data_IF_143207580921
#
_entry.id   IF_143207580921
#
_cell.length_a   1.000
_cell.length_b   1.000
_cell.length_c   1.000
_cell.angle_alpha   90.00
_cell.angle_beta   90.00
_cell.angle_gamma   90.00
#
_symmetry.space_group_name_H-M   'P 1'
#
loop_
_entity.id
_entity.type
_entity.pdbx_description
1 polymer ?
#
# COMPACT_ATOMS: atom_id res chain seq x y z
N UNK A 1 25.56 -8.70 -10.97
CA UNK A 1 24.17 -8.97 -10.44
C UNK A 1 24.16 -10.24 -11.32
N UNK A 2 23.65 -11.37 -11.07
CA UNK A 2 22.82 -12.68 -11.25
C UNK A 2 21.48 -12.23 -11.69
N UNK A 3 20.72 -12.83 -12.34
CA UNK A 3 19.29 -12.76 -13.18
C UNK A 3 18.34 -12.95 -11.46
N UNK A 4 18.66 -13.87 -10.45
CA UNK A 4 18.07 -13.90 -9.71
C UNK A 4 18.44 -12.49 -8.63
N UNK A 5 19.66 -12.22 -8.62
CA UNK A 5 19.53 -10.97 -7.62
C UNK A 5 18.68 -9.62 -8.20
N UNK A 6 18.58 -9.93 -9.85
CA UNK A 6 17.63 -8.78 -10.74
C UNK A 6 16.31 -8.63 -10.24
N UNK A 7 16.28 -10.17 -10.56
CA UNK A 7 14.26 -10.37 -10.24
C UNK A 7 14.12 -10.01 -8.60
N UNK A 8 15.06 -10.47 -7.82
CA UNK A 8 14.56 -9.84 -6.17
C UNK A 8 14.71 -8.33 -6.46
N UNK A 9 15.40 -7.45 -6.95
CA UNK A 9 15.25 -6.31 -7.01
C UNK A 9 14.28 -5.82 -7.49
N UNK A 10 13.61 -6.41 -8.71
CA UNK A 10 12.30 -5.93 -9.12
C UNK A 10 11.82 -6.49 -8.43
N UNK A 11 11.19 -7.57 -7.54
CA UNK A 11 10.20 -7.99 -7.03
C UNK A 11 10.09 -6.64 -5.50
N UNK A 12 11.24 -6.50 -4.69
CA UNK A 12 11.49 -5.14 -4.13
C UNK A 12 10.64 -3.85 -4.40
N UNK A 13 11.05 -3.37 -5.77
CA UNK A 13 10.37 -2.19 -6.43
C UNK A 13 8.88 -2.34 -6.59
N UNK A 14 8.22 -3.59 -6.81
CA UNK A 14 7.04 -4.04 -7.10
C UNK A 14 6.51 -4.03 -5.76
N UNK A 15 7.03 -4.62 -4.91
CA UNK A 15 6.53 -4.60 -3.34
C UNK A 15 6.01 -3.28 -3.05
N UNK A 16 6.96 -1.89 -2.89
CA UNK A 16 6.70 -0.71 -2.44
C UNK A 16 5.51 -0.29 -2.65
N UNK A 17 4.62 -0.79 -3.49
CA UNK A 17 2.97 -0.29 -3.82
C UNK A 17 1.90 -1.20 -2.36
N UNK A 18 2.78 -1.95 -2.41
CA UNK A 18 1.83 -3.11 -1.12
C UNK A 18 1.98 -2.10 0.19
N UNK A 19 3.37 -1.78 0.70
CA UNK A 19 4.05 -1.14 1.48
C UNK A 19 3.66 0.36 1.68
N UNK A 20 3.55 1.19 1.00
CA UNK A 20 3.07 2.05 1.05
C UNK A 20 1.34 2.12 1.37
N UNK A 21 0.54 1.22 0.57
CA UNK A 21 -1.02 0.84 0.97
C UNK A 21 -1.62 0.76 2.46
N UNK A 22 -0.41 -0.57 2.70
CA UNK A 22 -0.45 -0.69 4.42
C UNK A 22 -0.64 0.43 4.77
N UNK A 23 0.61 1.22 4.57
CA UNK A 23 0.75 2.55 5.45
C UNK A 23 -0.43 3.67 5.89
N UNK A 24 -0.82 3.91 4.74
CA UNK A 24 -2.07 5.04 4.15
C UNK A 24 -3.46 4.14 4.77
N UNK A 25 -3.45 2.72 4.75
CA UNK A 25 -4.90 2.21 5.36
C UNK A 25 -4.28 2.33 7.11
N UNK A 26 -3.18 1.87 7.70
CA UNK A 26 -3.18 2.71 9.10
C UNK A 26 -3.17 3.40 9.64
N UNK A 27 -3.06 4.59 8.78
CA UNK A 27 -3.24 6.09 8.99
C UNK A 27 -4.85 5.91 8.86
N UNK A 28 -5.32 5.61 7.75
CA UNK A 28 -7.13 5.90 8.17
C UNK A 28 -7.30 5.23 9.11
N UNK A 29 -7.13 3.75 10.10
CA UNK A 29 -7.80 3.16 10.88
C UNK A 29 -7.26 4.01 12.16
N UNK A 30 -6.45 4.55 12.25
CA UNK A 30 -5.90 5.22 13.39
C UNK A 30 -6.90 6.74 13.46
N UNK A 31 -7.30 7.50 12.18
CA UNK A 31 -7.80 8.32 12.37
C UNK A 31 -9.14 7.95 12.69
N UNK A 32 -9.98 6.91 12.24
CA UNK A 32 -11.22 5.79 12.99
C UNK A 32 -11.27 5.87 14.44
N UNK A 33 -9.93 5.71 14.94
CA UNK A 33 -9.94 5.52 16.45
C UNK A 33 -10.52 7.25 17.17
N UNK A 34 -9.19 7.80 16.81
CA UNK A 34 -9.27 9.57 17.57
C UNK A 34 -10.47 9.53 17.21
N UNK A 35 -11.71 9.46 15.91
CA UNK A 35 -12.77 10.14 15.92
C UNK A 35 -13.16 9.43 16.94
N UNK A 36 -13.37 7.85 17.22
CA UNK A 36 -14.20 7.25 18.44
C UNK A 36 -13.87 8.23 19.60
N UNK A 37 -12.28 8.05 20.05
CA UNK A 37 -12.02 8.47 20.70
C UNK A 37 -12.55 10.17 21.42
N UNK A 38 -13.05 11.02 20.83
CA UNK A 38 -13.40 12.22 20.34
C UNK A 38 -15.44 12.09 20.50
N UNK A 39 -15.76 10.94 20.23
CA UNK A 39 -17.34 11.24 20.27
C UNK A 39 -17.71 10.37 21.29
N UNK A 40 -17.00 9.44 22.17
CA UNK A 40 -16.75 8.99 23.51
C UNK A 40 -16.56 10.17 24.58
N UNK A 41 -15.70 11.05 24.54
CA UNK A 41 -15.49 11.95 25.27
C UNK A 41 -16.46 13.38 25.13
N UNK A 42 -17.14 13.47 24.13
CA UNK A 42 -18.46 13.72 23.90
C UNK A 42 -19.71 13.62 24.83
N UNK A 43 -20.11 12.26 24.93
CA UNK A 43 -20.95 11.89 25.38
C UNK A 43 -20.51 11.55 27.42
N UNK A 44 -21.29 12.82 27.49
CA UNK A 44 -21.64 12.68 28.94
C UNK A 44 -22.51 12.05 29.35
N UNK A 45 -22.39 10.68 30.01
CA UNK A 45 -23.28 10.22 31.01
C UNK A 45 -23.85 11.04 32.14
N UNK A 46 -25.00 11.41 31.89
CA UNK A 46 -26.07 12.68 32.63
C UNK A 46 -25.47 11.69 34.27
N UNK A 47 -25.04 12.71 34.75
CA UNK A 47 -24.15 12.41 36.34
C UNK A 47 -24.56 14.03 36.88
N UNK A 48 -25.50 14.08 37.92
CA UNK A 48 -25.68 15.64 38.31
C UNK A 48 -25.00 16.22 39.08
N UNK A 49 -23.66 16.17 38.71
CA UNK A 49 -22.44 17.15 39.52
C UNK A 49 -21.39 18.06 38.90
N UNK A 50 -21.44 19.47 39.14
CA UNK A 50 -20.89 20.33 38.23
C UNK A 50 -18.87 19.77 38.62
N UNK A 51 -18.54 19.14 37.86
CA UNK A 51 -16.98 18.95 37.63
C UNK A 51 -16.51 19.94 36.71
N UNK A 52 -15.65 20.89 37.16
CA UNK A 52 -14.84 21.63 36.24
C UNK A 52 -13.75 20.95 35.55
N UNK A 53 -13.70 19.89 34.57
CA UNK A 53 -12.90 19.18 34.17
C UNK A 53 -12.40 19.73 32.58
N UNK A 54 -10.62 20.34 32.53
CA UNK A 54 -10.50 21.23 31.41
C UNK A 54 -11.06 21.06 29.99
N UNK A 55 -11.49 21.96 29.84
CA UNK A 55 -11.48 21.99 27.97
C UNK A 55 -10.11 22.10 26.96
N UNK A 56 -9.18 21.36 27.93
CA UNK A 56 -7.88 21.18 27.61
C UNK A 56 -8.06 19.69 26.23
N UNK A 57 -9.13 18.67 26.50
CA UNK A 57 -9.16 17.70 26.38
C UNK A 57 -9.18 17.84 24.74
N UNK A 58 -10.48 18.12 25.03
CA UNK A 58 -10.72 18.24 23.36
C UNK A 58 -10.33 18.99 22.18
N UNK A 59 -9.74 19.94 22.54
CA UNK A 59 -8.72 20.82 21.99
C UNK A 59 -7.37 20.09 21.50
N UNK A 60 -7.09 19.06 22.52
CA UNK A 60 -5.24 18.57 21.92
C UNK A 60 -6.10 17.44 20.92
N UNK A 61 -7.16 16.71 21.34
CA UNK A 61 -7.54 15.41 20.09
C UNK A 61 -8.02 16.19 18.82
N UNK A 62 -8.41 17.58 18.32
CA UNK A 62 -8.81 17.90 17.20
C UNK A 62 -7.55 18.52 16.65
N UNK A 63 -6.45 19.07 17.42
CA UNK A 63 -4.87 19.22 16.57
C UNK A 63 -4.11 18.04 16.11
N UNK A 64 -4.26 16.85 16.84
CA UNK A 64 -4.17 15.59 16.57
C UNK A 64 -4.95 14.53 15.73
N UNK A 65 -6.12 15.34 15.42
CA UNK A 65 -6.65 14.81 13.98
C UNK A 65 -6.86 15.49 12.40
N UNK A 66 -6.29 16.94 12.56
CA UNK A 66 -5.78 17.55 11.65
C UNK A 66 -4.43 16.99 11.70
N UNK A 67 -3.39 16.55 12.34
CA UNK A 67 -1.94 16.46 12.02
C UNK A 67 -2.36 14.56 11.75
N UNK A 68 -3.45 14.10 11.75
CA UNK A 68 -3.29 12.65 11.28
C UNK A 68 -3.80 12.72 9.88
N UNK A 69 -4.88 14.01 9.32
CA UNK A 69 -5.71 13.79 8.38
C UNK A 69 -4.45 14.51 7.41
N UNK A 70 -3.64 15.16 7.14
CA UNK A 70 -2.57 15.84 6.87
C UNK A 70 -1.08 14.21 6.34
N UNK A 71 -1.42 13.81 7.40
CA UNK A 71 -0.48 12.25 7.26
C UNK A 71 -0.68 11.49 6.47
N UNK A 72 -1.87 11.45 6.16
CA UNK A 72 -3.62 10.59 5.65
C UNK A 72 -3.30 11.02 4.29
N UNK A 73 -3.30 12.31 3.64
CA UNK A 73 -3.33 12.91 1.98
C UNK A 73 -1.95 13.06 2.13
N UNK A 74 -1.44 13.06 2.50
CA UNK A 74 0.67 12.60 1.83
C UNK A 74 0.43 10.78 1.63
N UNK A 75 0.37 10.63 2.68
CA UNK A 75 0.69 9.23 2.03
C UNK A 75 -0.42 8.76 1.09
N UNK A 76 -1.63 8.48 0.95
CA UNK A 76 -2.61 8.89 0.05
C UNK A 76 -1.56 9.22 -1.37
N UNK A 77 -1.25 10.43 -1.26
CA UNK A 77 -0.91 10.85 -3.33
C UNK A 77 0.48 10.10 -2.83
N UNK A 78 1.70 9.63 -2.34
CA UNK A 78 2.31 8.98 -2.35
C UNK A 78 2.10 7.11 -2.71
N UNK A 79 1.06 6.59 -2.43
CA UNK A 79 0.59 5.44 -2.29
C UNK A 79 -0.09 5.28 -4.18
N UNK A 80 -0.54 6.90 -4.62
CA UNK A 80 -1.37 6.41 -6.04
C UNK A 80 0.11 7.07 -7.00
N UNK A 81 0.78 7.97 -6.70
CA UNK A 81 2.37 7.95 -7.76
C UNK A 81 2.56 6.75 -7.64
N UNK A 82 3.35 5.99 -6.43
CA UNK A 82 3.57 4.13 -6.82
C UNK A 82 2.79 3.50 -7.77
N UNK A 83 1.59 3.75 -7.31
CA UNK A 83 0.39 2.85 -8.40
C UNK A 83 0.90 2.83 -9.64
N UNK A 84 0.56 4.11 -9.88
CA UNK A 84 0.40 4.90 -11.21
C UNK A 84 1.93 4.66 -12.21
N UNK A 85 2.89 4.34 -11.42
CA UNK A 85 3.98 4.41 -12.16
C UNK A 85 4.72 2.42 -12.28
N UNK A 86 3.81 1.59 -11.45
CA UNK A 86 3.85 0.42 -11.28
C UNK A 86 2.85 -0.11 -12.31
N UNK A 87 1.47 0.30 -12.60
CA UNK A 87 0.80 0.15 -13.59
C UNK A 87 1.19 0.28 -14.92
N UNK A 88 1.40 1.70 -15.35
CA UNK A 88 2.17 2.18 -16.45
C UNK A 88 3.43 0.83 -16.90
N UNK A 89 4.06 1.03 -16.14
CA UNK A 89 5.60 -0.16 -16.80
C UNK A 89 4.95 -1.95 -16.67
N UNK A 90 3.39 -1.89 -16.09
CA UNK A 90 2.87 -3.20 -16.32
C UNK A 90 1.83 -3.60 -17.67
N UNK A 91 1.66 -2.29 -18.25
CA UNK A 91 0.44 -2.09 -18.93
C UNK A 91 1.56 -2.16 -20.64
N UNK A 92 3.00 -1.75 -20.29
CA UNK A 92 3.90 -1.26 -21.52
C UNK A 92 4.53 -2.60 -21.59
N UNK A 93 4.06 -3.52 -21.04
CA UNK A 93 4.60 -5.30 -21.18
C UNK A 93 3.84 -6.01 -22.49
N UNK A 94 4.48 -6.42 -23.83
CA UNK A 94 4.23 -7.26 -24.67
C UNK A 94 3.09 -7.84 -23.81
N UNK A 95 3.71 -9.26 -23.43
CA UNK A 95 2.87 -10.46 -22.83
C UNK A 95 1.85 -9.81 -22.13
N UNK A 96 0.72 -10.55 -22.29
CA UNK A 96 -0.87 -10.21 -21.68
C UNK A 96 -1.05 -11.50 -20.88
N UNK A 97 -0.01 -12.45 -20.64
CA UNK A 97 -0.19 -13.30 -19.33
C UNK A 97 0.89 -12.90 -18.48
N UNK A 98 1.89 -12.11 -18.71
CA UNK A 98 2.86 -11.75 -17.71
C UNK A 98 2.47 -10.72 -16.73
N UNK A 99 2.30 -9.97 -18.04
CA UNK A 99 1.69 -8.07 -17.64
C UNK A 99 0.15 -8.65 -16.40
N UNK A 100 -0.45 -9.51 -16.79
CA UNK A 100 -1.70 -9.83 -15.64
C UNK A 100 -1.22 -10.61 -14.71
N UNK A 101 -0.09 -11.57 -14.77
CA UNK A 101 0.38 -11.97 -13.78
C UNK A 101 1.05 -11.13 -12.71
N UNK A 102 1.41 -10.27 -13.27
CA UNK A 102 2.20 -9.00 -12.17
C UNK A 102 1.27 -8.05 -11.39
N UNK A 103 -0.06 -7.63 -12.74
CA UNK A 103 -0.98 -6.67 -12.30
C UNK A 103 -1.75 -7.45 -10.70
N UNK A 104 -2.17 -8.79 -11.07
CA UNK A 104 -3.28 -9.63 -9.99
C UNK A 104 -2.04 -9.75 -8.49
N UNK A 105 -1.01 -10.33 -9.08
CA UNK A 105 0.15 -10.42 -7.85
C UNK A 105 0.68 -8.56 -7.06
N UNK A 106 0.81 -8.00 -7.61
CA UNK A 106 1.32 -6.80 -7.26
C UNK A 106 0.23 -5.57 -7.22
N UNK A 107 -0.37 -5.21 -7.87
CA UNK A 107 -1.56 -4.05 -7.78
C UNK A 107 -2.78 -5.00 -7.17
N UNK A 108 -3.37 -5.61 -7.27
CA UNK A 108 -4.06 -6.65 -6.77
C UNK A 108 -4.37 -7.55 -5.31
N UNK A 109 -3.12 -7.37 -5.28
CA UNK A 109 -2.51 -8.43 -3.78
C UNK A 109 -3.24 -9.85 -3.95
N UNK A 110 -3.48 -10.47 -5.26
CA UNK A 110 -3.82 -11.96 -4.75
C UNK A 110 -2.96 -12.57 -4.20
N UNK A 111 -3.37 -14.02 -3.93
CA UNK A 111 -2.58 -14.74 -3.38
C UNK A 111 -2.33 -16.00 -4.51
N UNK A 112 -1.15 -16.57 -4.47
CA UNK A 112 -0.90 -17.48 -5.43
C UNK A 112 -2.13 -18.24 -6.19
N UNK A 113 -3.03 -19.16 -5.57
CA UNK A 113 -4.05 -20.23 -5.57
C UNK A 113 -4.87 -19.28 -6.41
N UNK A 114 -4.92 -17.89 -5.86
CA UNK A 114 -6.46 -16.89 -6.75
C UNK A 114 -5.57 -16.84 -8.50
N UNK A 115 -4.46 -16.63 -8.51
CA UNK A 115 -3.39 -16.01 -9.81
C UNK A 115 -3.69 -17.04 -10.58
N UNK A 116 -2.91 -18.47 -9.80
CA UNK A 116 -3.00 -19.49 -10.85
C UNK A 116 -4.68 -20.43 -11.30
N UNK A 117 -6.15 -19.96 -10.58
CA UNK A 117 -7.51 -20.27 -11.10
C UNK A 117 -7.65 -18.47 -12.17
N UNK A 118 -7.08 -17.77 -12.00
CA UNK A 118 -7.35 -16.87 -13.04
C UNK A 118 -6.92 -16.67 -14.33
N UNK A 119 -5.54 -17.35 -14.31
CA UNK A 119 -4.95 -17.51 -15.56
C UNK A 119 -5.10 -18.81 -15.73
N UNK A 120 -5.62 -19.79 -15.40
CA UNK A 120 -5.37 -21.48 -15.74
C UNK A 120 -4.59 -21.84 -15.87
N UNK A 121 -3.32 -21.74 -15.28
CA UNK A 121 -2.30 -22.48 -15.00
C UNK A 121 -1.65 -23.30 -13.99
N UNK A 122 -1.22 -24.50 -13.73
CA UNK A 122 -0.44 -25.19 -12.56
C UNK A 122 -0.24 -24.12 -11.97
N UNK A 123 0.40 -24.19 -10.39
CA UNK A 123 1.09 -23.43 -9.46
C UNK A 123 2.73 -23.28 -10.32
N UNK A 124 2.98 -24.66 -10.62
CA UNK A 124 4.58 -24.67 -11.42
C UNK A 124 4.74 -23.71 -12.28
N UNK A 125 3.69 -23.91 -13.45
CA UNK A 125 3.57 -23.25 -14.49
C UNK A 125 3.69 -21.59 -14.28
N UNK A 126 2.91 -21.33 -13.16
CA UNK A 126 2.40 -19.99 -12.66
C UNK A 126 3.79 -19.13 -12.14
N UNK A 127 4.69 -19.66 -11.60
CA UNK A 127 5.54 -19.34 -10.89
C UNK A 127 7.49 -19.06 -11.71
N UNK A 128 6.72 -20.38 -12.95
CA UNK A 128 7.98 -20.01 -13.56
C UNK A 128 7.56 -18.83 -14.65
N UNK A 129 6.14 -18.92 -15.42
CA UNK A 129 5.39 -17.21 -15.68
C UNK A 129 5.83 -16.12 -15.13
N UNK A 130 5.80 -16.03 -13.81
CA UNK A 130 6.42 -15.21 -12.69
C UNK A 130 7.27 -14.19 -12.63
N UNK A 131 8.36 -15.49 -12.50
CA UNK A 131 10.17 -15.59 -13.07
C UNK A 131 10.36 -15.09 -14.57
N UNK A 132 9.69 -15.42 -15.84
CA UNK A 132 9.91 -14.61 -16.81
C UNK A 132 9.43 -13.58 -16.70
N UNK A 133 7.75 -12.95 -16.50
CA UNK A 133 7.48 -11.78 -15.94
C UNK A 133 8.36 -10.86 -16.01
N UNK A 134 8.96 -11.46 -14.13
CA UNK A 134 9.99 -10.41 -13.55
C UNK A 134 11.31 -10.13 -14.98
N UNK A 135 11.66 -10.81 -15.25
CA UNK A 135 13.24 -11.01 -15.87
C UNK A 135 12.49 -9.96 -17.30
N UNK A 136 11.34 -9.64 -17.82
CA UNK A 136 10.78 -9.38 -19.14
C UNK A 136 10.38 -7.90 -18.51
N UNK A 137 9.97 -7.73 -17.20
CA UNK A 137 9.56 -6.62 -16.72
C UNK A 137 10.70 -5.08 -17.13
N UNK A 138 9.72 -3.95 -17.80
CA UNK A 138 10.48 -2.57 -18.24
C UNK A 138 11.16 -1.94 -16.55
N UNK A 139 12.22 -2.43 -15.96
CA UNK A 139 12.98 -1.20 -15.41
C UNK A 139 14.16 -0.84 -15.79
N UNK A 140 14.48 -0.17 -16.54
CA UNK A 140 15.89 0.43 -16.21
C UNK A 140 16.98 0.67 -15.64
N UNK A 141 17.67 -0.29 -16.13
CA UNK A 141 19.73 -0.11 -15.50
C UNK A 141 19.21 0.96 -14.63
N UNK A 142 18.64 2.25 -14.84
CA UNK A 142 19.31 3.45 -14.29
C UNK A 142 19.14 3.75 -12.78
N UNK A 143 18.68 3.32 -12.00
CA UNK A 143 18.17 2.71 -10.42
C UNK A 143 19.77 2.51 -9.87
N UNK A 144 20.69 2.40 -10.91
CA UNK A 144 21.86 1.82 -9.80
C UNK A 144 22.71 2.43 -9.61
N UNK A 145 22.26 4.11 -9.58
CA UNK A 145 23.30 5.34 -9.30
C UNK A 145 22.58 6.25 -8.23
N UNK A 146 21.58 6.02 -7.86
CA UNK A 146 21.24 6.31 -6.11
C UNK A 146 21.48 5.61 -5.00
N UNK A 147 22.27 4.32 -5.00
CA UNK A 147 22.61 3.62 -3.58
C UNK A 147 23.93 3.84 -3.50
N UNK A 148 24.93 4.78 -3.70
CA UNK A 148 25.62 4.91 -3.05
C UNK A 148 25.91 6.32 -2.43
#
# INVERSE_FOLDING_TARGET
MTEKEMNEAKKKYLTRYKKSHLKWLSLCEQEKSIRAEIEGARSPEITDMPRAAGTADLSDWMVRLETILEKINAAKRENYGIRAEIEERIIDMDDGIQSRILWLRYIDFKEWNDICTRIGYSWNRTHELHSEALRNFPLEKTVQKRIE
#
